data_IF_295480793036
#
_entry.id   IF_295480793036
#
_cell.length_a   1.000
_cell.length_b   1.000
_cell.length_c   1.000
_cell.angle_alpha   90.00
_cell.angle_beta   90.00
_cell.angle_gamma   90.00
#
_symmetry.space_group_name_H-M   'P 1'
#
loop_
_entity.id
_entity.type
_entity.pdbx_description
1 polymer ?
#
# COMPACT_ATOMS: atom_id res chain seq x y z
N UNK A 1 1.08 -9.96 -18.16
CA UNK A 1 2.02 -11.00 -17.10
C UNK A 1 1.10 -12.60 -16.22
N UNK A 2 1.76 -13.18 -17.13
CA UNK A 2 1.10 -14.88 -17.23
C UNK A 2 0.93 -14.99 -15.76
N UNK A 3 -0.52 -15.56 -15.24
CA UNK A 3 -0.88 -16.45 -13.87
C UNK A 3 0.00 -17.58 -13.28
N UNK A 4 1.40 -17.95 -14.41
CA UNK A 4 2.53 -18.60 -13.71
C UNK A 4 3.76 -17.89 -13.53
N UNK A 5 3.39 -16.49 -13.42
CA UNK A 5 4.25 -16.00 -13.07
C UNK A 5 4.30 -15.58 -11.06
N UNK A 6 3.30 -15.79 -10.86
CA UNK A 6 3.00 -15.38 -9.32
C UNK A 6 3.60 -16.67 -8.80
N UNK A 7 4.52 -16.77 -7.75
CA UNK A 7 4.57 -18.28 -6.80
C UNK A 7 3.77 -18.22 -6.16
N UNK A 8 3.52 -19.74 -5.78
CA UNK A 8 2.59 -20.09 -4.36
C UNK A 8 3.46 -19.80 -3.06
N UNK A 9 4.99 -19.95 -2.88
CA UNK A 9 5.21 -19.34 -1.89
C UNK A 9 5.95 -18.07 -1.24
N UNK A 10 5.63 -17.20 -0.64
CA UNK A 10 6.72 -16.15 -1.15
C UNK A 10 6.92 -15.82 0.20
N UNK A 11 8.18 -14.92 0.26
CA UNK A 11 9.01 -14.15 1.59
C UNK A 11 7.25 -12.96 1.86
N UNK A 12 7.25 -12.90 2.91
CA UNK A 12 6.63 -11.68 3.06
C UNK A 12 6.99 -10.43 4.27
N UNK A 13 7.06 -9.11 3.98
CA UNK A 13 7.66 -8.00 4.73
C UNK A 13 6.25 -7.75 5.76
N UNK A 14 6.22 -7.75 6.31
CA UNK A 14 5.32 -7.32 7.71
C UNK A 14 5.79 -5.59 7.44
N UNK A 15 5.17 -4.52 7.56
CA UNK A 15 5.59 -3.05 7.92
C UNK A 15 3.96 -2.50 7.91
N UNK A 16 4.16 -1.84 9.11
CA UNK A 16 2.46 -0.91 9.54
C UNK A 16 2.83 0.08 8.75
N UNK A 17 2.14 0.73 7.82
CA UNK A 17 0.99 2.09 7.64
C UNK A 17 1.99 1.96 6.22
N UNK A 18 2.66 1.28 5.80
CA UNK A 18 3.03 1.11 4.20
C UNK A 18 2.09 0.17 3.53
N UNK A 19 1.53 0.71 2.65
CA UNK A 19 0.79 0.37 1.56
C UNK A 19 1.10 -0.33 0.42
N UNK A 20 1.19 -1.54 -0.50
CA UNK A 20 1.29 -1.31 -1.95
C UNK A 20 -0.11 -2.22 -2.25
N UNK A 21 -0.30 -1.32 -3.73
CA UNK A 21 -1.24 -2.04 -4.85
C UNK A 21 -0.42 -2.31 -5.77
N UNK A 22 -1.73 -2.97 -6.36
CA UNK A 22 -1.13 -3.32 -8.28
C UNK A 22 -1.55 -1.90 -8.86
N UNK A 23 0.16 -2.07 -9.88
CA UNK A 23 0.75 -1.02 -10.34
C UNK A 23 1.41 0.08 -9.85
N UNK A 24 1.09 0.15 -8.64
CA UNK A 24 2.08 0.99 -7.24
C UNK A 24 3.33 0.50 -7.26
N UNK A 25 4.19 1.60 -7.34
CA UNK A 25 5.77 1.55 -6.62
C UNK A 25 5.67 2.12 -5.75
N UNK A 26 6.17 1.34 -4.48
CA UNK A 26 7.27 1.98 -3.43
C UNK A 26 8.41 1.38 -3.05
N UNK A 27 9.26 2.97 -3.03
CA UNK A 27 10.39 3.26 -2.50
C UNK A 27 10.51 2.55 -0.99
N UNK A 28 11.61 1.77 -0.96
CA UNK A 28 12.58 1.04 0.07
C UNK A 28 13.29 1.19 0.72
N UNK A 29 14.05 1.42 2.21
CA UNK A 29 15.17 1.58 1.99
C UNK A 29 15.03 0.33 3.15
N UNK A 30 16.39 -0.92 3.00
CA UNK A 30 16.12 -2.10 3.70
C UNK A 30 17.36 -2.10 4.31
N UNK A 31 17.53 -2.06 6.35
CA UNK A 31 18.47 -2.23 6.63
C UNK A 31 18.99 -2.99 7.87
N UNK A 32 17.84 -3.76 7.72
CA UNK A 32 17.39 -5.15 9.14
C UNK A 32 18.42 -6.03 8.60
N UNK A 33 19.18 -6.99 9.10
CA UNK A 33 19.89 -8.63 8.38
C UNK A 33 19.03 -9.16 8.18
N UNK A 34 17.80 -9.05 8.83
CA UNK A 34 16.83 -10.24 8.37
C UNK A 34 16.44 -10.00 6.83
N UNK A 35 15.75 -8.78 6.79
CA UNK A 35 14.97 -8.34 5.41
C UNK A 35 16.16 -7.94 4.21
N UNK A 36 17.72 -7.69 4.48
CA UNK A 36 18.44 -8.28 3.26
C UNK A 36 18.86 -9.55 3.07
N UNK A 37 18.70 -10.53 3.92
CA UNK A 37 18.56 -11.80 3.26
C UNK A 37 17.32 -12.19 2.63
N UNK A 38 16.29 -11.75 3.06
CA UNK A 38 14.96 -11.68 2.43
C UNK A 38 15.30 -10.96 0.91
N UNK A 39 15.79 -10.11 0.63
CA UNK A 39 15.90 -9.66 -1.08
C UNK A 39 17.10 -10.27 -1.36
N UNK A 40 18.06 -10.76 -0.88
CA UNK A 40 19.37 -11.70 -1.52
C UNK A 40 18.73 -12.69 -2.03
N UNK A 41 17.79 -13.12 -1.23
CA UNK A 41 17.25 -14.37 -1.65
C UNK A 41 16.24 -14.54 -3.01
N UNK A 42 15.03 -13.29 -2.66
CA UNK A 42 14.41 -12.81 -3.78
C UNK A 42 15.08 -12.42 -4.82
N UNK A 43 15.91 -11.90 -4.93
CA UNK A 43 16.39 -11.53 -6.32
C UNK A 43 17.50 -12.45 -7.16
N UNK A 44 17.86 -13.62 -6.50
CA UNK A 44 17.94 -14.81 -6.69
C UNK A 44 16.99 -15.66 -7.13
N UNK A 45 16.22 -15.52 -6.78
CA UNK A 45 14.76 -16.17 -7.52
C UNK A 45 13.76 -15.30 -8.06
N UNK A 46 12.37 -15.48 -8.09
CA UNK A 46 11.38 -14.60 -8.44
C UNK A 46 11.16 -13.36 -8.52
N UNK A 47 12.12 -12.67 -7.55
CA UNK A 47 11.94 -11.05 -7.03
C UNK A 47 10.91 -10.85 -6.51
N UNK A 48 9.87 -11.81 -6.54
CA UNK A 48 8.41 -11.84 -5.91
C UNK A 48 8.41 -11.29 -4.23
N UNK A 49 8.10 -10.21 -3.32
CA UNK A 49 7.75 -9.70 -1.70
C UNK A 49 6.20 -9.51 -1.66
N UNK A 50 5.94 -10.20 -0.55
CA UNK A 50 4.28 -9.80 -0.31
C UNK A 50 4.80 -8.70 0.75
N UNK A 51 4.07 -7.90 0.52
CA UNK A 51 3.82 -6.82 1.66
C UNK A 51 2.42 -7.06 2.51
N UNK A 52 2.59 -6.77 3.46
CA UNK A 52 1.37 -7.38 4.31
C UNK A 52 1.32 -6.05 5.95
N UNK A 53 0.47 -5.55 6.27
CA UNK A 53 0.55 -5.17 7.08
C UNK A 53 -0.40 -5.77 8.66
N UNK A 54 0.28 -5.89 9.78
CA UNK A 54 -0.04 -6.29 11.01
C UNK A 54 -1.28 -5.70 11.48
N UNK A 55 -1.48 -6.76 12.54
CA UNK A 55 -3.01 -6.71 13.24
C UNK A 55 -3.08 -7.31 14.77
N UNK A 56 -3.74 -6.47 15.36
CA UNK A 56 -3.73 -6.85 16.88
C UNK A 56 -3.14 -8.83 17.12
N UNK A 57 -2.86 -9.08 18.12
CA UNK A 57 -2.27 -10.16 18.19
C UNK A 57 -1.08 -10.82 17.92
N UNK A 58 -0.88 -11.75 18.35
CA UNK A 58 0.48 -12.28 18.25
C UNK A 58 1.39 -11.87 19.55
N UNK A 59 2.88 -12.60 19.14
CA UNK A 59 4.29 -12.34 19.79
C UNK A 59 4.37 -10.76 19.40
N UNK A 60 4.97 -10.18 20.53
CA UNK A 60 5.89 -8.76 20.44
C UNK A 60 6.73 -8.37 19.22
N UNK A 61 7.59 -9.82 18.82
CA UNK A 61 8.96 -10.30 18.13
C UNK A 61 7.87 -10.95 17.00
N UNK A 62 6.65 -11.39 16.89
CA UNK A 62 6.13 -12.17 15.97
C UNK A 62 4.59 -11.69 15.76
N UNK A 63 4.25 -10.17 15.17
CA UNK A 63 2.98 -9.76 15.44
C UNK A 63 2.19 -10.77 14.43
N UNK A 64 0.53 -10.68 14.86
CA UNK A 64 -0.28 -11.19 13.99
C UNK A 64 -0.17 -10.51 12.49
N UNK A 65 -0.46 -11.25 11.12
CA UNK A 65 -0.61 -10.63 9.88
C UNK A 65 -2.07 -10.26 9.85
N UNK A 66 -2.25 -9.36 8.85
CA UNK A 66 -3.28 -9.44 8.11
C UNK A 66 -3.31 -10.48 7.04
N UNK A 67 -4.39 -10.77 7.10
CA UNK A 67 -5.20 -11.79 5.93
C UNK A 67 -5.03 -11.49 4.37
N UNK A 68 -4.89 -10.08 3.78
CA UNK A 68 -4.86 -9.89 2.65
C UNK A 68 -3.39 -9.37 2.59
N UNK A 69 -2.66 -9.36 1.96
CA UNK A 69 -1.57 -8.25 1.09
C UNK A 69 -1.33 -8.29 -0.20
N UNK A 70 -0.24 -7.40 -0.81
CA UNK A 70 0.31 -6.95 -2.41
C UNK A 70 1.33 -7.83 -2.45
N UNK A 71 1.49 -8.74 -3.67
CA UNK A 71 2.93 -9.09 -4.08
C UNK A 71 3.56 -7.67 -4.86
N UNK A 72 4.44 -7.71 -4.58
CA UNK A 72 5.44 -6.64 -5.71
C UNK A 72 6.45 -7.37 -5.87
N UNK A 73 6.82 -7.07 -7.26
CA UNK A 73 7.96 -7.10 -7.77
C UNK A 73 9.30 -6.55 -7.22
N UNK A 74 10.73 -6.86 -7.11
CA UNK A 74 11.60 -5.65 -7.23
C UNK A 74 12.25 -4.81 -8.66
N UNK A 75 11.65 -3.77 -8.63
CA UNK A 75 11.82 -3.63 -10.33
C UNK A 75 13.04 -2.71 -10.04
N UNK A 76 14.10 -1.92 -9.11
CA UNK A 76 14.92 -1.44 -9.15
C UNK A 76 15.79 -1.79 -7.39
N UNK A 77 16.78 -1.96 -7.91
CA UNK A 77 18.22 -2.44 -6.46
C UNK A 77 19.09 -1.46 -6.89
N UNK A 78 19.64 -1.16 -5.51
CA UNK A 78 20.79 -0.31 -5.23
C UNK A 78 21.52 -0.80 -3.82
N UNK A 79 22.79 -1.26 -4.00
CA UNK A 79 23.42 -1.25 -2.63
C UNK A 79 24.23 -0.01 -2.31
N UNK A 80 24.25 0.52 -1.14
CA UNK A 80 24.54 1.47 -0.55
C UNK A 80 25.76 1.52 0.30
N UNK A 81 27.10 2.33 0.10
CA UNK A 81 28.25 2.56 0.91
C UNK A 81 28.55 1.69 2.13
N UNK A 82 27.09 1.65 2.66
CA UNK A 82 27.14 1.25 4.08
C UNK A 82 25.96 0.12 4.55
N UNK A 83 25.71 -0.06 3.52
CA UNK A 83 25.57 -1.70 3.56
C UNK A 83 24.20 -1.79 3.58
N UNK A 84 23.14 -1.19 2.98
CA UNK A 84 21.73 -1.26 2.91
C UNK A 84 21.20 -1.07 1.56
N UNK A 85 20.38 -1.60 1.50
CA UNK A 85 19.57 -1.68 -0.27
C UNK A 85 18.46 -0.48 -0.38
N UNK A 86 18.57 0.15 -1.90
CA UNK A 86 17.50 0.64 -2.28
C UNK A 86 16.52 0.00 -2.97
N UNK A 87 15.52 -0.39 -2.58
CA UNK A 87 14.56 -1.13 -3.51
C UNK A 87 13.49 -0.23 -4.38
N UNK A 88 12.63 -0.76 -4.96
CA UNK A 88 10.92 -0.28 -5.42
C UNK A 88 10.77 -1.92 -6.00
N UNK A 89 9.56 -1.97 -4.74
CA UNK A 89 8.22 -2.84 -5.60
C UNK A 89 7.77 -2.12 -6.21
N UNK A 90 7.39 -2.63 -7.08
CA UNK A 90 6.16 -2.49 -8.34
C UNK A 90 4.82 -3.78 -7.49
N UNK A 91 3.72 -3.29 -7.64
CA UNK A 91 2.26 -4.05 -7.11
C UNK A 91 2.40 -4.91 -8.36
N UNK A 92 1.79 -6.08 -8.05
CA UNK A 92 1.43 -7.14 -9.00
C UNK A 92 0.28 -7.42 -8.88
N UNK A 93 -0.56 -8.08 -7.79
CA UNK A 93 -1.58 -8.64 -7.22
C UNK A 93 -1.64 -8.51 -5.77
N UNK A 94 -3.06 -8.64 -5.47
CA UNK A 94 -3.43 -8.88 -4.07
C UNK A 94 -3.07 -10.49 -3.71
N UNK A 95 -3.25 -10.99 -2.52
CA UNK A 95 -3.05 -11.87 -2.58
C UNK A 95 -3.69 -12.74 -0.65
N UNK A 96 -4.25 -13.61 -0.95
CA UNK A 96 -5.05 -13.80 0.72
C UNK A 96 -3.64 -14.82 1.37
N UNK A 97 -3.33 -14.62 2.37
CA UNK A 97 -2.83 -15.70 3.22
C UNK A 97 -3.30 -17.00 3.00
N UNK A 98 -3.03 -17.98 2.53
CA UNK A 98 -3.49 -18.97 2.93
C UNK A 98 -3.54 -19.88 4.68
N UNK A 99 -1.79 -19.70 4.18
CA UNK A 99 -0.65 -20.33 5.54
C UNK A 99 0.78 -19.62 5.40
N UNK A 100 0.74 -19.37 7.14
CA UNK A 100 1.92 -19.02 7.27
C UNK A 100 3.18 -20.36 7.44
N UNK A 101 4.33 -20.13 6.89
CA UNK A 101 5.24 -21.15 6.89
C UNK A 101 6.10 -21.19 8.12
N UNK A 102 6.21 -22.39 8.54
CA UNK A 102 7.44 -22.72 9.24
C UNK A 102 9.08 -22.59 7.98
N UNK A 103 9.59 -21.64 8.53
CA UNK A 103 10.84 -21.83 7.32
C UNK A 103 11.84 -21.35 8.60
N UNK A 104 13.11 -21.89 7.84
CA UNK A 104 14.60 -21.70 8.92
C UNK A 104 15.22 -20.37 8.65
N UNK A 105 14.07 -19.53 7.21
CA UNK A 105 14.76 -18.34 7.15
C UNK A 105 14.96 -17.65 8.04
N UNK A 106 15.18 -16.34 8.51
CA UNK A 106 15.62 -15.26 9.39
C UNK A 106 14.39 -14.06 8.95
N UNK A 107 13.54 -14.34 7.99
CA UNK A 107 12.13 -13.42 7.74
C UNK A 107 11.11 -14.43 7.19
N UNK A 108 9.79 -14.02 7.72
CA UNK A 108 8.64 -14.40 7.65
C UNK A 108 8.36 -15.10 5.90
N UNK A 109 7.89 -16.63 5.59
CA UNK A 109 7.02 -16.81 4.31
C UNK A 109 5.57 -17.61 4.52
N UNK A 110 4.95 -17.46 3.29
CA UNK A 110 3.53 -17.32 3.53
C UNK A 110 3.19 -17.93 2.40
N UNK A 111 2.35 -19.50 2.52
CA UNK A 111 1.69 -19.57 0.85
C UNK A 111 0.87 -18.82 0.83
N UNK A 112 0.57 -17.95 -0.49
CA UNK A 112 0.09 -16.93 -1.35
C UNK A 112 -1.24 -17.29 -2.25
N UNK A 113 -2.42 -17.05 -1.72
CA UNK A 113 -3.42 -17.60 -2.46
C UNK A 113 -3.96 -16.13 -3.88
N UNK A 114 -4.19 -16.45 -4.71
CA UNK A 114 -4.41 -14.98 -5.78
C UNK A 114 -5.73 -15.26 -6.49
N UNK A 115 -6.50 -16.43 -6.37
CA UNK A 115 -7.69 -16.69 -7.17
C UNK A 115 -8.67 -15.12 -7.14
N UNK A 116 -9.21 -15.10 -5.60
CA UNK A 116 -9.85 -13.95 -5.51
C UNK A 116 -9.82 -12.48 -6.17
N UNK A 117 -8.55 -12.80 -6.78
CA UNK A 117 -7.32 -11.07 -6.82
C UNK A 117 -6.95 -11.03 -8.36
N UNK A 118 -7.95 -11.96 -8.96
CA UNK A 118 -7.03 -12.52 -10.57
C UNK A 118 -7.69 -11.09 -11.54
N UNK A 119 -8.65 -10.09 -10.90
CA UNK A 119 -9.18 -8.83 -11.70
C UNK A 119 -7.96 -7.92 -11.55
N UNK A 120 -7.44 -8.24 -10.56
CA UNK A 120 -5.75 -7.54 -10.40
C UNK A 120 -5.12 -7.76 -11.77
N UNK A 121 -5.06 -8.30 -12.82
CA UNK A 121 -4.68 -8.59 -13.70
C UNK A 121 -5.20 -8.15 -14.97
N UNK A 122 -5.91 -7.88 -14.80
CA UNK A 122 -6.93 -6.96 -16.36
C UNK A 122 -6.97 -5.67 -15.71
N UNK A 123 -5.83 -5.14 -17.19
CA UNK A 123 -5.80 -3.54 -17.60
C UNK A 123 -6.88 -3.13 -17.95
N UNK A 124 -7.74 -4.10 -18.21
CA UNK A 124 -9.04 -2.97 -18.64
C UNK A 124 -9.81 -2.51 -18.06
N UNK A 125 -9.98 -2.27 -16.50
CA UNK A 125 -11.02 -1.89 -15.28
C UNK A 125 -10.88 -0.02 -16.13
N UNK A 126 -12.32 0.19 -16.89
CA UNK A 126 -12.28 1.63 -17.16
C UNK A 126 -12.96 2.29 -16.25
N UNK A 127 -13.15 3.36 -15.74
CA UNK A 127 -12.89 4.00 -14.67
C UNK A 127 -13.98 5.45 -15.34
N UNK A 128 -15.32 5.69 -15.13
CA UNK A 128 -15.52 7.08 -15.80
C UNK A 128 -14.93 8.34 -15.52
N UNK A 129 -14.66 8.85 -16.19
CA UNK A 129 -14.57 10.13 -15.47
C UNK A 129 -15.11 11.13 -15.01
N UNK A 130 -16.37 10.51 -14.56
CA UNK A 130 -17.48 10.82 -13.51
C UNK A 130 -17.04 11.06 -12.01
N UNK A 131 -16.03 9.86 -11.99
CA UNK A 131 -15.14 9.28 -10.86
C UNK A 131 -13.75 10.69 -10.83
N UNK A 132 -13.60 11.27 -11.43
CA UNK A 132 -12.23 11.76 -11.64
C UNK A 132 -12.59 12.69 -10.65
N UNK A 133 -13.66 13.56 -10.89
CA UNK A 133 -14.27 15.40 -10.41
C UNK A 133 -14.83 14.93 -8.85
N UNK A 134 -14.99 14.07 -8.47
CA UNK A 134 -15.47 13.78 -7.15
C UNK A 134 -14.05 13.35 -6.24
N UNK A 135 -13.17 12.41 -6.89
CA UNK A 135 -11.71 12.11 -6.31
C UNK A 135 -11.03 13.39 -6.45
N UNK A 136 -10.90 14.32 -7.16
CA UNK A 136 -10.39 15.65 -7.12
C UNK A 136 -10.95 16.59 -6.10
N UNK A 137 -12.14 17.02 -6.14
CA UNK A 137 -12.83 17.45 -5.25
C UNK A 137 -12.34 17.02 -3.86
N UNK A 138 -12.70 15.94 -3.34
CA UNK A 138 -12.26 15.37 -2.06
C UNK A 138 -10.94 15.57 -1.89
N UNK A 139 -9.76 15.49 -2.95
CA UNK A 139 -8.77 15.55 -2.54
C UNK A 139 -8.83 16.98 -2.11
N UNK A 140 -9.02 17.66 -2.56
CA UNK A 140 -8.90 19.32 -2.46
C UNK A 140 -9.31 19.79 -1.45
N UNK A 141 -10.40 19.26 -0.90
CA UNK A 141 -10.87 19.55 0.52
C UNK A 141 -10.18 18.74 1.81
N UNK A 142 -9.68 17.43 1.29
CA UNK A 142 -8.18 16.94 2.38
C UNK A 142 -6.86 18.01 2.47
N UNK A 143 -6.73 18.16 1.61
CA UNK A 143 -5.24 19.38 1.31
C UNK A 143 -5.33 20.95 2.25
N UNK A 144 -6.98 21.66 1.56
CA UNK A 144 -7.33 22.78 2.33
C UNK A 144 -7.38 22.49 3.37
N UNK A 145 -8.31 21.51 4.06
CA UNK A 145 -7.94 21.36 5.95
C UNK A 145 -6.50 21.23 6.28
N UNK A 146 -5.62 21.10 5.62
CA UNK A 146 -3.99 20.96 5.81
C UNK A 146 -2.99 21.64 5.74
N UNK A 147 -3.30 22.89 5.02
CA UNK A 147 -2.74 23.23 4.48
C UNK A 147 -1.25 22.82 3.38
N UNK A 148 -2.10 22.11 3.01
CA UNK A 148 -0.81 21.97 1.92
C UNK A 148 -1.50 21.55 0.47
N UNK A 149 -0.80 21.87 -0.07
CA UNK A 149 -0.44 22.14 -1.89
C UNK A 149 -0.02 21.03 -2.72
N UNK A 150 -0.60 20.89 -3.84
CA UNK A 150 -0.13 19.50 -4.74
C UNK A 150 0.06 20.85 -6.25
N UNK A 151 0.43 19.99 -7.15
CA UNK A 151 0.75 20.19 -8.40
C UNK A 151 -0.81 19.72 -9.00
N UNK A 152 -1.54 20.40 -9.40
CA UNK A 152 -3.59 20.35 -9.99
C UNK A 152 -2.61 19.58 -11.25
N UNK A 153 -2.07 19.88 -12.04
CA UNK A 153 -1.85 19.91 -13.35
C UNK A 153 -1.42 18.01 -13.43
N UNK A 154 -0.70 17.93 -12.42
CA UNK A 154 -0.05 16.34 -12.63
C UNK A 154 -1.42 15.45 -12.39
N UNK A 155 -1.71 16.15 -11.12
CA UNK A 155 -3.04 15.37 -10.54
C UNK A 155 -4.16 14.93 -11.87
N UNK A 156 -4.26 15.95 -12.70
CA UNK A 156 -5.51 16.54 -13.38
C UNK A 156 -5.46 15.06 -14.59
N UNK A 157 -4.03 15.05 -15.09
CA UNK A 157 -3.00 14.73 -16.50
C UNK A 157 -3.08 12.72 -15.98
N UNK A 158 -2.93 12.38 -14.43
CA UNK A 158 -2.92 10.80 -14.34
C UNK A 158 -3.31 10.14 -14.64
N UNK A 159 -3.13 8.98 -15.54
CA UNK A 159 -4.32 7.88 -15.20
C UNK A 159 -4.90 7.68 -13.95
N UNK A 160 -6.12 7.55 -14.04
CA UNK A 160 -7.30 7.22 -12.65
C UNK A 160 -6.71 6.58 -12.27
N UNK A 161 -6.27 5.16 -12.17
CA UNK A 161 -6.25 4.17 -11.27
C UNK A 161 -5.08 4.68 -10.91
N UNK A 162 -3.76 5.14 -11.90
CA UNK A 162 -2.48 5.28 -10.86
C UNK A 162 -3.00 6.67 -9.68
N UNK A 163 -3.57 7.51 -10.18
CA UNK A 163 -3.73 8.46 -9.27
C UNK A 163 -4.27 7.87 -8.16
N UNK A 164 -5.55 6.89 -8.12
CA UNK A 164 -6.29 6.54 -6.73
C UNK A 164 -4.82 5.53 -5.87
N UNK A 165 -4.45 4.93 -6.65
CA UNK A 165 -3.57 4.17 -5.91
C UNK A 165 -2.41 4.62 -5.38
N UNK A 166 -1.53 5.64 -6.10
CA UNK A 166 -0.84 6.53 -5.54
C UNK A 166 -1.18 7.53 -4.01
N UNK A 167 -2.49 8.43 -4.24
CA UNK A 167 -3.19 8.36 -3.29
C UNK A 167 -3.49 7.50 -1.70
N UNK A 168 -3.93 6.14 -2.35
CA UNK A 168 -4.26 5.38 -0.87
C UNK A 168 -2.70 5.10 -0.28
N UNK A 169 -1.92 5.25 -1.77
CA UNK A 169 -0.62 4.69 -0.63
C UNK A 169 0.07 5.72 0.24
N UNK A 170 0.14 7.27 -0.33
CA UNK A 170 1.09 8.26 0.01
C UNK A 170 0.20 8.63 1.31
N UNK A 171 -1.35 9.02 1.13
CA UNK A 171 -1.93 9.75 2.51
C UNK A 171 -2.00 9.28 3.89
N UNK A 172 -1.49 10.07 4.98
CA UNK A 172 -1.30 9.30 6.28
C UNK A 172 -2.57 8.64 7.14
N UNK A 173 -3.13 7.93 6.39
CA UNK A 173 -4.10 6.80 6.68
C UNK A 173 -3.59 5.81 7.98
N UNK A 174 -5.08 6.09 8.84
CA UNK A 174 -4.77 4.84 9.80
C UNK A 174 -4.53 2.76 8.75
N UNK A 175 -3.81 2.66 9.79
CA UNK A 175 -3.81 0.92 9.67
C UNK A 175 -4.73 0.23 9.21
N UNK A 176 -5.96 0.32 9.68
CA UNK A 176 -7.39 -0.54 9.25
C UNK A 176 -8.30 -0.08 7.95
N UNK A 177 -7.95 2.04 8.28
CA UNK A 177 -8.26 2.25 6.19
C UNK A 177 -7.27 2.00 5.23
N UNK A 178 -6.01 2.08 5.68
CA UNK A 178 -5.18 1.40 4.57
C UNK A 178 -5.41 0.20 4.31
N UNK A 179 -5.96 -1.00 5.19
CA UNK A 179 -6.33 -1.66 5.04
C UNK A 179 -7.60 -1.99 3.74
N UNK A 180 -8.54 -1.60 4.28
CA UNK A 180 -10.15 -1.25 3.72
C UNK A 180 -9.55 -0.67 1.99
N UNK A 181 -8.67 -0.02 2.11
CA UNK A 181 -8.25 0.62 0.30
C UNK A 181 -7.62 -0.74 0.00
N UNK A 182 -7.18 -1.51 0.73
CA UNK A 182 -6.39 -2.72 -0.17
C UNK A 182 -7.27 -3.69 -0.79
N UNK A 183 -8.42 -4.09 0.33
CA UNK A 183 -9.48 -5.22 0.53
C UNK A 183 -10.30 -4.33 -0.44
N UNK A 184 -10.67 -3.44 -0.56
CA UNK A 184 -11.71 -2.92 -2.14
C UNK A 184 -11.46 -3.99 -2.93
N UNK A 185 -13.09 -4.62 -3.68
CA UNK A 185 -12.95 -5.33 -4.05
C UNK A 185 -12.66 -4.91 -5.84
N UNK A 186 -12.89 -3.72 -5.93
CA UNK A 186 -13.00 -2.99 -7.25
C UNK A 186 -11.99 -1.92 -7.06
N UNK A 187 -11.40 -1.23 -8.55
CA UNK A 187 -10.87 -0.20 -8.32
C UNK A 187 -12.02 1.24 -8.11
N UNK A 188 -13.08 1.11 -8.63
CA UNK A 188 -14.50 1.92 -7.88
C UNK A 188 -14.80 1.97 -6.74
N UNK A 189 -14.49 0.49 -6.04
CA UNK A 189 -14.84 0.69 -4.71
C UNK A 189 -13.72 1.29 -4.23
N UNK A 190 -12.52 0.80 -4.01
CA UNK A 190 -11.28 1.42 -3.87
C UNK A 190 -11.82 3.38 -3.90
N UNK A 191 -11.87 3.87 -4.93
CA UNK A 191 -12.07 5.13 -5.35
C UNK A 191 -13.06 5.47 -4.17
N UNK A 192 -14.39 5.39 -4.16
CA UNK A 192 -15.25 5.35 -3.42
C UNK A 192 -14.84 4.97 -2.05
N UNK A 193 -14.00 4.52 -1.67
CA UNK A 193 -13.63 4.16 0.05
C UNK A 193 -12.66 5.33 0.25
N UNK A 194 -11.64 6.10 -0.86
CA UNK A 194 -10.45 6.86 -0.82
C UNK A 194 -11.08 8.14 -0.55
N UNK A 195 -12.56 8.18 -1.39
CA UNK A 195 -13.02 9.61 -1.59
C UNK A 195 -13.72 10.31 -0.26
N UNK A 196 -14.12 9.01 0.47
CA UNK A 196 -15.14 9.00 1.96
C UNK A 196 -14.16 9.30 2.78
N UNK A 197 -13.00 8.72 2.93
CA UNK A 197 -11.82 8.63 4.26
C UNK A 197 -11.19 9.90 3.99
N UNK A 198 -11.08 10.67 2.81
CA UNK A 198 -10.62 12.02 2.43
C UNK A 198 -11.78 13.08 2.98
N UNK A 199 -12.67 12.55 3.08
CA UNK A 199 -13.61 13.67 3.52
C UNK A 199 -13.70 13.57 5.12
N UNK A 200 -13.62 12.24 5.50
CA UNK A 200 -13.43 12.55 7.15
C UNK A 200 -12.54 12.95 7.40
N UNK A 201 -11.51 12.85 7.17
CA UNK A 201 -9.73 13.56 7.18
C UNK A 201 -10.37 15.07 7.07
N UNK A 202 -10.86 15.47 6.07
CA UNK A 202 -10.84 17.01 6.21
C UNK A 202 -11.94 17.61 7.08
N UNK A 203 -13.05 17.09 7.86
CA UNK A 203 -13.50 17.60 8.65
C UNK A 203 -12.85 17.14 10.32
N UNK A 204 -11.90 15.84 10.46
CA UNK A 204 -11.25 16.00 11.56
C UNK A 204 -10.46 17.35 12.03
N UNK A 205 -9.76 17.72 10.47
CA UNK A 205 -9.00 18.99 11.17
C UNK A 205 -9.41 20.23 11.22
N UNK A 206 -10.66 20.37 10.79
CA UNK A 206 -11.26 21.62 11.46
C UNK A 206 -11.47 21.99 12.60
N UNK A 207 -11.61 20.52 13.38
CA UNK A 207 -12.57 20.81 14.48
C UNK A 207 -11.01 21.17 16.04
N UNK A 208 -9.85 20.86 15.50
CA UNK A 208 -8.54 20.83 15.87
C UNK A 208 -8.36 22.72 16.33
N UNK A 209 -8.58 23.40 15.24
CA UNK A 209 -7.82 25.13 15.32
C UNK A 209 -9.40 25.68 16.23
N UNK A 210 -10.56 25.19 16.84
CA UNK A 210 -11.20 25.84 17.53
C UNK A 210 -11.21 25.90 19.15
N UNK A 211 -9.88 25.12 19.71
CA UNK A 211 -9.96 25.24 21.05
C UNK A 211 -9.21 26.32 21.39
N UNK A 212 -8.12 26.86 20.56
CA UNK A 212 -7.20 27.20 21.54
C UNK A 212 -7.63 29.03 21.45
N UNK A 213 -8.89 29.18 22.05
CA UNK A 213 -9.20 30.87 22.24
C UNK A 213 -8.57 30.99 23.94
N UNK A 214 -7.66 32.01 23.94
CA UNK A 214 -7.15 32.24 25.41
C UNK A 214 -8.82 33.41 25.77
N UNK A 215 -9.05 32.45 26.65
CA UNK A 215 -9.75 32.82 28.26
C UNK A 215 -9.29 34.02 28.74
N UNK A 216 -9.68 35.19 28.39
CA UNK A 216 -8.90 36.41 28.98
C UNK A 216 -9.85 36.79 30.06
N UNK A 217 -8.99 36.85 31.28
CA UNK A 217 -9.95 36.72 32.86
C UNK A 217 -9.39 38.67 33.14
#
# INVERSE_FOLDING_TARGET
MCIRDRPQVIPVFPLDGALLLPRGMLPMNIFEPRYLNMIDDAMAGDRIIGMVQTRAGGERTRPALQAVGCAGRITSYAETADGRYLITLTGVCRFRIADELSAPSPYRQVRAAYGEFDIDLDTTAELDESERGGLLDGLKAYLDGRGLELDWNQAKDAPLEALINSLSMALPFELTEKQALLEAPTLADRCTALVALMHIGAATSGDEDDDDAPVMQ
#
